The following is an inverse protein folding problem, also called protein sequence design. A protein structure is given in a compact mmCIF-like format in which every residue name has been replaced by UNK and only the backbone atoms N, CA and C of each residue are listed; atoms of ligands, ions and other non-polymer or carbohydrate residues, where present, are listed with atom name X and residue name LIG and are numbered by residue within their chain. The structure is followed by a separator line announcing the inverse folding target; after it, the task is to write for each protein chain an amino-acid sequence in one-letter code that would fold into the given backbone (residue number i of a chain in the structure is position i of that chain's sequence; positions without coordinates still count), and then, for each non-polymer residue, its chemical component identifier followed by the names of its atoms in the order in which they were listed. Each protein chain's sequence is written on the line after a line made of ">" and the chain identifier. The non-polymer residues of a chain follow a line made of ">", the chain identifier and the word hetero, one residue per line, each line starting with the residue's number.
data_IF_135003500906
#
_entry.id   IF_135003500906
#
_cell.length_a   1.000
_cell.length_b   1.000
_cell.length_c   1.000
_cell.angle_alpha   90.00
_cell.angle_beta   90.00
_cell.angle_gamma   90.00
#
_symmetry.space_group_name_H-M   'P 1'
#
loop_
_entity.id
_entity.type
_entity.pdbx_description
1 polymer ?
#
# COMPACT_ATOMS: atom_id res chain seq x y z
N UNK A 1 2.25 -11.58 -18.27
CA UNK A 1 1.73 -10.15 -17.82
C UNK A 1 1.81 -10.72 -16.18
N UNK A 2 2.88 -9.57 -15.91
CA UNK A 2 3.46 -9.55 -14.17
C UNK A 2 2.90 -8.33 -13.78
N UNK A 3 2.23 -8.81 -12.52
CA UNK A 3 1.11 -7.61 -11.67
C UNK A 3 2.14 -7.94 -10.07
N UNK A 4 2.38 -6.30 -9.79
CA UNK A 4 2.62 -6.35 -8.70
C UNK A 4 1.64 -5.70 -7.80
N UNK A 5 1.40 -6.88 -6.96
CA UNK A 5 0.23 -6.34 -6.04
C UNK A 5 0.49 -5.64 -4.51
N UNK A 6 0.17 -4.30 -4.20
CA UNK A 6 0.74 -3.50 -3.30
C UNK A 6 -0.84 -3.33 -2.36
N UNK A 7 -0.44 -4.60 -1.03
CA UNK A 7 -1.29 -3.92 -0.07
C UNK A 7 -1.06 -3.36 0.80
N UNK A 8 -1.83 -2.11 1.45
CA UNK A 8 -1.48 -0.55 2.64
C UNK A 8 -2.33 -0.56 3.20
N UNK A 9 -2.17 -1.37 4.49
CA UNK A 9 -3.13 -0.79 6.08
C UNK A 9 -2.56 0.53 5.96
N UNK A 10 -4.03 1.33 6.59
CA UNK A 10 -4.25 2.31 7.40
C UNK A 10 -2.94 2.53 8.23
N UNK A 11 -2.19 3.85 7.55
CA UNK A 11 -0.65 4.10 7.83
C UNK A 11 -1.12 4.19 9.65
N UNK A 12 -2.04 4.89 9.85
CA UNK A 12 -2.81 5.52 11.56
C UNK A 12 -2.35 4.37 12.98
N UNK A 13 -2.67 3.46 12.16
CA UNK A 13 -1.78 2.07 12.93
C UNK A 13 -0.77 0.84 12.79
N UNK A 14 -0.04 1.60 11.51
CA UNK A 14 1.57 0.74 11.32
C UNK A 14 2.53 1.09 11.89
N UNK A 15 3.05 0.13 12.01
CA UNK A 15 4.72 -0.55 12.46
C UNK A 15 4.37 -0.61 13.75
N UNK A 16 3.68 -0.95 14.30
CA UNK A 16 3.33 -1.33 16.02
C UNK A 16 5.13 -1.78 16.67
N UNK A 17 4.97 -2.69 16.33
CA UNK A 17 6.20 -3.35 16.67
C UNK A 17 7.18 -2.09 17.04
N UNK A 18 7.26 -0.84 16.38
CA UNK A 18 8.45 0.22 16.94
C UNK A 18 7.76 1.00 17.92
N UNK A 19 6.32 0.62 18.55
CA UNK A 19 5.59 1.80 19.43
C UNK A 19 6.98 2.53 20.35
N UNK A 20 7.98 1.32 20.92
CA UNK A 20 8.65 1.36 21.78
C UNK A 20 9.88 3.09 21.35
N UNK A 21 9.96 3.04 20.07
CA UNK A 21 11.28 3.93 20.04
C UNK A 21 10.60 4.52 18.40
N UNK A 22 9.16 5.14 18.39
CA UNK A 22 8.74 5.89 17.81
C UNK A 22 7.29 6.41 18.11
N UNK A 23 6.88 7.58 18.24
CA UNK A 23 5.41 8.14 18.14
C UNK A 23 4.65 7.47 17.34
N UNK A 24 2.78 7.92 17.20
CA UNK A 24 2.09 7.42 16.38
C UNK A 24 2.33 8.36 15.08
N UNK A 25 2.57 9.28 15.16
CA UNK A 25 2.55 10.11 14.03
C UNK A 25 4.21 10.12 13.25
N UNK A 26 5.01 9.58 14.45
CA UNK A 26 6.37 9.27 13.36
C UNK A 26 6.18 7.71 12.64
N UNK A 27 5.44 6.99 13.61
CA UNK A 27 5.04 5.86 12.77
C UNK A 27 4.15 5.79 11.22
N UNK A 28 3.32 6.92 11.49
CA UNK A 28 2.65 7.04 10.38
C UNK A 28 3.64 7.77 9.28
N UNK A 29 4.13 8.86 9.47
CA UNK A 29 5.03 9.48 8.66
C UNK A 29 5.75 8.55 8.04
N UNK A 30 6.62 7.63 9.10
CA UNK A 30 7.44 6.58 8.45
C UNK A 30 6.21 5.72 6.96
N UNK A 31 5.04 5.11 7.78
CA UNK A 31 5.00 4.18 6.79
C UNK A 31 4.21 4.97 5.53
N UNK A 32 4.03 5.90 5.57
CA UNK A 32 3.95 6.81 4.42
C UNK A 32 4.87 6.91 3.27
N UNK A 33 6.14 7.55 4.22
CA UNK A 33 7.33 7.48 3.01
C UNK A 33 7.94 6.18 2.88
N UNK A 34 7.59 4.57 3.24
CA UNK A 34 7.88 3.87 2.67
C UNK A 34 6.47 3.42 1.86
N UNK A 35 5.34 3.67 1.85
CA UNK A 35 4.95 3.44 1.03
C UNK A 35 5.24 4.36 -0.98
N UNK A 36 4.98 5.41 -0.65
CA UNK A 36 5.27 6.19 -1.74
C UNK A 36 7.12 5.55 -2.21
N UNK A 37 7.71 5.35 -1.59
CA UNK A 37 9.03 4.51 -2.02
C UNK A 37 9.00 3.12 -2.19
N UNK A 38 8.02 2.75 -1.95
CA UNK A 38 7.81 1.28 -2.58
C UNK A 38 7.05 1.33 -4.07
N UNK A 39 6.39 2.21 -4.04
CA UNK A 39 5.33 2.46 -5.32
C UNK A 39 6.37 2.80 -6.26
N UNK A 40 7.09 4.20 -6.07
CA UNK A 40 7.57 4.92 -6.87
C UNK A 40 8.95 3.15 -7.51
N UNK A 41 9.41 2.69 -6.71
CA UNK A 41 10.47 1.39 -7.14
C UNK A 41 9.66 0.69 -7.86
N UNK A 42 8.58 -0.08 -7.59
CA UNK A 42 7.28 -0.62 -8.37
C UNK A 42 7.15 -0.47 -9.91
N UNK A 43 7.01 0.94 -9.95
CA UNK A 43 6.09 1.44 -10.94
C UNK A 43 7.43 2.12 -12.28
N UNK A 44 8.94 2.05 -11.72
CA UNK A 44 10.38 1.87 -12.26
C UNK A 44 10.97 0.20 -12.69
N UNK A 45 10.32 -0.49 -11.84
CA UNK A 45 10.86 -2.11 -12.41
C UNK A 45 10.40 -2.32 -13.19
N UNK A 46 11.53 -2.94 -14.31
CA UNK A 46 12.01 -3.73 -15.12
C UNK A 46 11.21 -5.24 -15.03
N UNK A 47 10.08 -5.57 -15.96
CA UNK A 47 9.72 -7.12 -15.76
C UNK A 47 8.58 -6.95 -15.10
N UNK A 48 7.76 -5.87 -14.30
CA UNK A 48 6.52 -5.37 -13.68
C UNK A 48 5.73 -4.77 -14.90
N UNK A 49 4.55 -5.41 -15.29
CA UNK A 49 3.76 -4.84 -16.48
C UNK A 49 2.88 -3.99 -16.21
N UNK A 50 1.79 -4.03 -14.75
CA UNK A 50 1.37 -3.39 -13.86
C UNK A 50 1.10 -3.36 -12.52
N UNK A 51 1.17 -2.36 -11.70
CA UNK A 51 1.02 -2.41 -10.67
C UNK A 51 -0.59 -2.20 -9.89
N UNK A 52 -1.23 -2.87 -8.63
CA UNK A 52 -2.34 -3.08 -8.43
C UNK A 52 -1.69 -2.37 -6.41
N UNK A 53 -2.55 -1.50 -5.96
CA UNK A 53 -2.70 -0.47 -4.79
C UNK A 53 -3.61 -0.89 -4.15
N UNK A 54 -4.06 -1.96 -2.95
CA UNK A 54 -5.29 -2.02 -2.06
C UNK A 54 -5.27 -1.91 -0.88
N UNK A 55 -5.90 -0.79 -0.89
CA UNK A 55 -6.12 0.17 0.63
C UNK A 55 -7.52 0.64 1.07
N UNK A 56 -7.81 0.88 2.11
CA UNK A 56 -8.68 1.48 2.43
C UNK A 56 -8.34 2.76 2.95
N UNK A 57 -7.16 3.51 2.73
CA UNK A 57 -6.50 4.83 3.07
C UNK A 57 -6.77 5.48 1.97
N UNK A 58 -7.83 6.58 2.23
CA UNK A 58 -7.74 7.68 0.87
C UNK A 58 -6.87 7.77 0.60
N UNK A 59 -5.82 8.59 0.72
CA UNK A 59 -5.09 9.44 0.85
C UNK A 59 -3.95 8.82 -0.09
N UNK A 60 -3.62 7.23 0.29
CA UNK A 60 -2.99 6.41 -0.31
C UNK A 60 -3.82 5.61 -1.65
N UNK A 61 -5.13 5.76 -2.07
CA UNK A 61 -5.76 5.32 -2.76
C UNK A 61 -5.68 6.37 -3.51
N UNK A 62 -5.63 7.81 -3.51
CA UNK A 62 -5.27 8.91 -4.43
C UNK A 62 -3.99 8.93 -5.20
N UNK A 63 -3.12 8.91 -3.62
CA UNK A 63 -1.68 9.14 -4.52
C UNK A 63 -1.22 8.09 -5.74
N UNK A 64 -2.07 6.64 -5.26
CA UNK A 64 -1.57 5.31 -6.09
C UNK A 64 -2.11 5.39 -7.88
N UNK A 65 -3.62 6.48 -7.15
CA UNK A 65 -4.29 7.04 -8.73
C UNK A 65 -3.61 7.88 -10.01
N UNK A 66 -3.23 8.89 -8.60
CA UNK A 66 -2.11 9.96 -9.56
C UNK A 66 -1.00 9.00 -9.83
N UNK A 67 -0.45 8.37 -9.49
CA UNK A 67 0.88 7.68 -10.04
C UNK A 67 0.64 6.47 -11.18
N UNK A 68 -0.18 6.80 -11.60
CA UNK A 68 -1.20 5.32 -12.85
C UNK A 68 -1.24 3.98 -12.76
N UNK A 69 -1.54 3.99 -11.71
CA UNK A 69 -1.10 2.47 -10.64
C UNK A 69 -3.28 1.94 -10.45
N UNK A 70 -3.28 0.78 -10.64
CA UNK A 70 -4.62 0.15 -10.71
C UNK A 70 -5.02 0.43 -9.11
N UNK A 71 -6.00 1.13 -8.63
CA UNK A 71 -6.53 0.92 -7.26
C UNK A 71 -7.87 0.16 -7.19
N UNK A 72 -7.50 -0.53 -6.32
CA UNK A 72 -8.63 -1.89 -4.97
C UNK A 72 -9.10 -0.78 -4.18
N UNK A 73 -9.84 -0.34 -3.69
CA UNK A 73 -10.54 0.24 -2.38
C UNK A 73 -11.20 -0.87 -1.82
N UNK A 74 -10.63 -1.18 -0.48
CA UNK A 74 -11.16 -2.02 0.69
C UNK A 74 -12.38 -1.62 1.94
N UNK A 75 -13.59 -1.44 1.75
CA UNK A 75 -14.10 -1.14 2.42
C UNK A 75 -13.93 -1.53 4.31
N UNK A 76 -13.31 -2.82 4.19
CA UNK A 76 -12.84 -2.99 5.68
C UNK A 76 -11.44 -3.86 5.01
N UNK A 77 -10.49 -3.88 6.02
CA UNK A 77 -9.10 -4.47 6.04
C UNK A 77 -8.58 -5.63 7.09
N UNK A 78 -9.11 -6.72 6.61
CA UNK A 78 -9.52 -8.13 7.45
C UNK A 78 -7.53 -8.65 7.62
N UNK A 79 -6.90 -8.56 7.01
CA UNK A 79 -5.77 -8.99 7.01
C UNK A 79 -4.43 -8.73 5.97
N UNK A 80 -3.26 -8.76 5.57
CA UNK A 80 -2.49 -8.36 4.69
C UNK A 80 -3.02 -9.73 3.22
N UNK A 81 -2.63 -11.23 3.45
CA UNK A 81 -2.94 -11.98 2.67
C UNK A 81 -4.40 -12.12 2.36
N UNK A 82 -5.56 -11.36 2.56
CA UNK A 82 -6.90 -11.47 2.47
C UNK A 82 -6.90 -10.56 1.22
N UNK A 83 -6.35 -9.44 1.46
CA UNK A 83 -6.08 -7.97 0.32
C UNK A 83 -5.72 -8.25 -0.82
N UNK A 84 -4.53 -9.16 -0.68
CA UNK A 84 -3.40 -9.93 -1.87
C UNK A 84 -4.62 -10.50 -2.64
N UNK A 85 -4.81 -11.84 -1.68
CA UNK A 85 -5.82 -12.67 -2.82
C UNK A 85 -7.13 -12.23 -3.56
N UNK A 86 -7.61 -11.20 -2.81
CA UNK A 86 -8.88 -10.79 -3.33
C UNK A 86 -8.71 -9.94 -4.54
N UNK A 87 -7.67 -9.02 -4.97
CA UNK A 87 -6.99 -8.03 -5.73
C UNK A 87 -7.19 -9.05 -7.10
N UNK A 88 -6.17 -10.58 -6.68
CA UNK A 88 -6.06 -11.40 -7.99
C UNK A 88 -7.35 -11.69 -8.22
N UNK A 89 -8.38 -11.59 -7.98
CA UNK A 89 -9.56 -12.13 -8.31
C UNK A 89 -10.92 -11.18 -9.09
N UNK A 90 -9.95 -10.12 -9.59
CA UNK A 90 -10.78 -8.57 -10.17
C UNK A 90 -10.22 -8.34 -11.44
#
# INVERSE_FOLDING_TARGET
>A
MIFAVLPVKSPQNAKQRLSGFLSAGQRETLARILYKQTLASLCQANGIDRVAVVTSDSEVAEHARRSGTLVFDENEQVSHSVSADAACLR
#
